data_IF_027229293783
#
_entry.id   IF_027229293783
#
_cell.length_a   1.000
_cell.length_b   1.000
_cell.length_c   1.000
_cell.angle_alpha   90.00
_cell.angle_beta   90.00
_cell.angle_gamma   90.00
#
_symmetry.space_group_name_H-M   'P 1'
#
loop_
_entity.id
_entity.type
_entity.pdbx_description
1 polymer ?
#
# COMPACT_ATOMS: atom_id res chain seq x y z
N UNK A 1 17.90 29.82 16.77
CA UNK A 1 18.90 30.55 15.83
C UNK A 1 19.92 29.26 16.05
N UNK A 2 20.52 28.98 14.61
CA UNK A 2 21.42 28.13 13.92
C UNK A 2 23.04 28.34 14.82
N UNK A 3 23.43 27.42 14.99
CA UNK A 3 24.67 27.54 15.53
C UNK A 3 25.25 26.63 15.54
N UNK A 4 26.91 26.36 15.27
CA UNK A 4 28.02 25.34 14.43
C UNK A 4 27.27 24.39 16.37
N UNK A 5 27.16 23.19 15.52
CA UNK A 5 26.72 21.37 16.18
C UNK A 5 25.06 21.49 15.91
N UNK A 6 24.55 22.34 15.47
CA UNK A 6 23.26 22.56 14.58
C UNK A 6 22.95 21.33 14.23
N UNK A 7 21.79 20.43 13.70
CA UNK A 7 21.78 19.66 12.66
C UNK A 7 20.44 19.24 11.79
N UNK A 8 20.37 18.72 10.78
CA UNK A 8 19.08 18.93 9.89
C UNK A 8 18.91 17.65 10.45
N UNK A 9 17.84 17.25 11.43
CA UNK A 9 17.25 16.27 11.59
C UNK A 9 16.35 15.59 10.98
N UNK A 10 16.82 13.85 10.87
CA UNK A 10 16.27 12.71 9.48
C UNK A 10 15.33 12.08 10.84
N UNK A 11 13.73 12.46 10.48
CA UNK A 11 12.99 11.11 11.36
C UNK A 11 13.46 9.56 11.30
N UNK A 12 13.51 8.95 12.59
CA UNK A 12 14.16 8.11 12.56
C UNK A 12 13.88 6.97 14.16
N UNK A 13 13.34 5.32 13.84
CA UNK A 13 13.48 5.06 14.91
C UNK A 13 14.45 3.84 14.77
N UNK A 14 15.45 3.43 16.23
CA UNK A 14 16.07 2.47 16.43
C UNK A 14 15.59 1.31 16.90
N UNK A 15 15.35 0.39 16.51
CA UNK A 15 15.05 -1.07 17.51
C UNK A 15 15.64 -2.20 16.86
N UNK A 16 14.87 -3.34 16.46
CA UNK A 16 14.74 -4.50 15.74
C UNK A 16 13.77 -4.74 14.67
N UNK A 17 14.30 -5.49 13.70
CA UNK A 17 13.38 -5.63 12.59
C UNK A 17 13.86 -6.57 11.84
N UNK A 18 12.63 -7.33 10.90
CA UNK A 18 13.13 -8.23 9.92
C UNK A 18 11.72 -8.43 8.79
N UNK A 19 12.44 -8.57 7.60
CA UNK A 19 11.39 -9.00 6.52
C UNK A 19 10.99 -9.69 6.17
N UNK A 20 10.10 -10.26 5.53
CA UNK A 20 9.78 -11.95 4.90
C UNK A 20 8.91 -11.32 3.82
N UNK A 21 9.03 -12.22 2.43
CA UNK A 21 8.45 -12.08 1.17
C UNK A 21 8.13 -13.02 1.09
N UNK A 22 6.53 -13.32 0.17
CA UNK A 22 6.24 -14.85 -0.45
C UNK A 22 5.69 -13.90 -1.81
N UNK A 23 6.03 -14.89 -2.92
CA UNK A 23 5.18 -15.05 -4.27
C UNK A 23 3.58 -15.13 -3.76
N UNK A 24 2.36 -14.87 -3.79
CA UNK A 24 1.04 -14.63 -3.66
C UNK A 24 0.19 -14.68 -5.44
N UNK A 25 1.11 -14.92 -6.51
CA UNK A 25 0.11 -15.00 -7.58
C UNK A 25 -0.94 -15.64 -7.78
N UNK A 26 -1.64 -15.67 -8.12
CA UNK A 26 -2.91 -16.27 -8.37
C UNK A 26 -2.81 -17.37 -9.35
N UNK A 27 -3.58 -18.68 -9.20
CA UNK A 27 -3.56 -19.81 -10.07
C UNK A 27 -4.33 -19.15 -11.21
N UNK A 28 -4.07 -19.89 -12.44
CA UNK A 28 -4.41 -19.56 -13.80
C UNK A 28 -6.21 -19.82 -13.58
N UNK A 29 -6.91 -18.61 -14.49
CA UNK A 29 -8.00 -19.11 -14.32
C UNK A 29 -9.05 -18.55 -13.74
N UNK A 30 -8.36 -17.59 -12.44
CA UNK A 30 -8.86 -17.13 -11.30
C UNK A 30 -9.62 -16.22 -11.93
N UNK A 31 -11.06 -15.67 -11.26
CA UNK A 31 -11.68 -14.03 -11.32
C UNK A 31 -10.81 -12.99 -11.04
N UNK A 32 -10.76 -12.76 -12.31
CA UNK A 32 -9.75 -10.73 -12.35
C UNK A 32 -10.63 -10.05 -12.70
N UNK A 33 -11.96 -10.28 -13.04
CA UNK A 33 -12.90 -8.65 -12.71
C UNK A 33 -13.49 -7.94 -11.93
N UNK A 34 -12.17 -6.80 -12.02
CA UNK A 34 -12.61 -5.77 -10.90
C UNK A 34 -13.46 -4.30 -11.72
N UNK A 35 -13.07 -4.33 -12.70
CA UNK A 35 -14.25 -2.99 -13.92
C UNK A 35 -14.75 -3.59 -14.45
N UNK A 36 -16.39 -3.17 -14.07
CA UNK A 36 -17.80 -3.27 -14.42
C UNK A 36 -17.21 -3.22 -16.33
N UNK A 37 -16.61 -2.85 -17.16
CA UNK A 37 -16.46 -2.93 -18.23
C UNK A 37 -15.67 -3.77 -18.75
N UNK A 38 -14.89 -4.63 -17.99
CA UNK A 38 -14.23 -5.49 -18.50
C UNK A 38 -14.61 -7.00 -19.17
N UNK A 39 -13.40 -6.74 -20.39
CA UNK A 39 -13.83 -8.11 -21.95
C UNK A 39 -13.49 -9.40 -20.85
N UNK A 40 -13.03 -9.55 -20.11
CA UNK A 40 -12.86 -11.00 -19.74
C UNK A 40 -13.41 -10.99 -18.46
N UNK A 41 -13.42 -12.34 -17.83
CA UNK A 41 -13.42 -12.16 -16.27
C UNK A 41 -12.69 -13.17 -15.19
N UNK A 42 -11.40 -13.66 -16.10
CA UNK A 42 -10.34 -14.23 -15.81
C UNK A 42 -9.13 -13.61 -16.38
N UNK A 43 -8.31 -14.04 -15.77
CA UNK A 43 -7.15 -13.85 -16.58
C UNK A 43 -6.45 -14.44 -17.45
N UNK A 44 -5.48 -14.30 -18.28
CA UNK A 44 -5.32 -15.11 -19.57
C UNK A 44 -3.64 -15.47 -19.03
N UNK A 45 -2.93 -14.38 -18.29
CA UNK A 45 -1.56 -15.20 -18.14
C UNK A 45 -1.36 -13.71 -17.09
N UNK A 46 0.06 -13.58 -16.86
CA UNK A 46 0.65 -12.88 -15.69
C UNK A 46 1.11 -12.00 -16.35
N UNK A 47 1.57 -10.71 -15.93
CA UNK A 47 2.61 -9.42 -16.54
C UNK A 47 3.60 -9.21 -15.64
N UNK A 48 3.40 -9.45 -14.19
CA UNK A 48 4.20 -9.69 -13.29
C UNK A 48 3.52 -10.05 -11.84
N UNK A 49 4.51 -10.70 -11.29
CA UNK A 49 3.92 -11.23 -10.11
C UNK A 49 3.48 -10.87 -9.17
N UNK A 50 2.81 -11.04 -8.32
CA UNK A 50 2.06 -10.55 -7.58
C UNK A 50 2.79 -11.04 -5.59
N UNK A 51 3.39 -9.72 -4.94
CA UNK A 51 3.86 -10.33 -3.73
C UNK A 51 2.94 -10.15 -2.72
N UNK A 52 3.35 -10.96 -1.62
CA UNK A 52 3.18 -10.26 0.00
C UNK A 52 4.63 -9.78 0.73
N UNK A 53 4.78 -8.58 1.85
CA UNK A 53 6.25 -8.66 2.11
C UNK A 53 5.48 -8.49 3.37
N UNK A 54 5.93 -8.67 4.29
CA UNK A 54 5.70 -8.76 5.67
C UNK A 54 7.05 -8.27 6.17
N UNK A 55 7.09 -6.95 7.42
CA UNK A 55 7.97 -6.40 8.18
C UNK A 55 7.17 -5.84 9.45
N UNK A 56 8.19 -7.00 10.49
CA UNK A 56 8.56 -6.98 11.71
C UNK A 56 9.34 -6.16 12.55
N UNK A 57 8.50 -4.91 13.30
CA UNK A 57 9.41 -4.01 14.24
C UNK A 57 8.84 -4.17 15.60
N UNK A 58 9.97 -4.49 15.95
CA UNK A 58 10.10 -4.30 17.94
C UNK A 58 10.77 -3.37 18.70
N UNK A 59 10.76 -3.23 19.93
CA UNK A 59 11.81 -2.23 20.43
C UNK A 59 12.82 -3.27 20.76
N UNK A 60 13.88 -2.84 21.59
CA UNK A 60 14.90 -3.88 22.00
C UNK A 60 14.63 -4.39 23.35
N UNK A 61 15.23 -5.56 23.59
CA UNK A 61 15.05 -6.90 24.44
C UNK A 61 14.93 -6.33 26.37
N UNK A 62 15.42 -5.28 26.43
CA UNK A 62 15.52 -4.86 27.86
C UNK A 62 14.25 -4.46 28.20
N UNK A 63 13.06 -3.74 27.76
CA UNK A 63 11.60 -3.68 27.98
C UNK A 63 10.80 -4.92 27.96
N UNK A 64 10.19 -4.49 29.29
CA UNK A 64 9.49 -6.17 29.39
C UNK A 64 8.53 -6.43 28.24
N UNK A 65 8.62 -7.44 27.11
CA UNK A 65 9.04 -6.84 25.30
C UNK A 65 7.46 -7.14 25.01
N UNK A 66 7.09 -6.09 24.43
CA UNK A 66 5.63 -5.81 23.87
C UNK A 66 5.24 -6.77 22.69
N UNK A 67 4.70 -7.47 22.34
CA UNK A 67 4.65 -7.73 21.16
C UNK A 67 5.16 -6.87 19.66
N UNK A 68 5.85 -7.76 18.70
CA UNK A 68 6.22 -7.12 17.85
C UNK A 68 4.61 -6.10 16.76
N UNK A 69 5.23 -5.06 16.60
CA UNK A 69 4.52 -4.51 15.25
C UNK A 69 4.93 -4.96 13.83
N UNK A 70 3.56 -5.69 12.93
CA UNK A 70 3.78 -6.65 11.87
C UNK A 70 2.79 -5.57 10.58
N UNK A 71 3.40 -5.01 9.89
CA UNK A 71 2.96 -4.80 8.94
C UNK A 71 3.67 -6.03 7.96
N UNK A 72 2.15 -6.07 6.67
CA UNK A 72 1.56 -6.97 5.70
C UNK A 72 1.25 -5.96 4.46
N UNK A 73 2.41 -6.15 3.53
CA UNK A 73 2.14 -4.97 2.22
C UNK A 73 1.62 -6.01 1.50
N UNK A 74 0.43 -5.86 0.84
CA UNK A 74 0.05 -7.12 0.03
C UNK A 74 -0.17 -6.19 -1.34
N UNK A 75 0.06 -7.25 -2.67
CA UNK A 75 -0.82 -6.69 -4.10
C UNK A 75 -1.69 -7.74 -4.10
N UNK A 76 -2.89 -6.87 -4.13
CA UNK A 76 -4.13 -7.27 -3.61
C UNK A 76 -4.86 -6.26 -3.91
N UNK A 77 -6.10 -6.24 -4.54
CA UNK A 77 -7.13 -5.48 -4.96
C UNK A 77 -8.03 -4.43 -3.96
N UNK A 78 -8.94 -5.06 -3.30
CA UNK A 78 -9.78 -4.56 -2.33
C UNK A 78 -10.73 -5.86 -1.62
N UNK A 79 -10.92 -5.55 -0.47
CA UNK A 79 -11.59 -6.03 0.43
C UNK A 79 -13.06 -6.08 0.22
N UNK A 80 -13.97 -7.18 -0.98
CA UNK A 80 -15.51 -6.94 -1.28
C UNK A 80 -16.04 -6.96 0.14
N UNK A 81 -15.88 -7.76 0.92
CA UNK A 81 -16.89 -8.46 1.75
C UNK A 81 -16.24 -8.16 3.48
N UNK A 82 -16.87 -7.61 4.12
CA UNK A 82 -16.19 -7.92 5.96
C UNK A 82 -15.62 -9.08 6.31
N UNK A 83 -16.65 -9.81 5.86
CA UNK A 83 -16.51 -11.49 6.82
C UNK A 83 -15.12 -12.17 5.79
N UNK A 84 -14.10 -11.69 4.44
CA UNK A 84 -13.36 -12.31 3.98
C UNK A 84 -12.20 -11.20 4.77
N UNK A 85 -12.31 -10.31 4.70
CA UNK A 85 -11.26 -9.63 5.19
C UNK A 85 -10.94 -9.93 6.69
N UNK A 86 -11.79 -9.99 7.56
CA UNK A 86 -11.97 -10.52 9.10
C UNK A 86 -11.41 -12.00 9.04
N UNK A 87 -11.57 -12.98 7.95
CA UNK A 87 -11.42 -14.49 8.33
C UNK A 87 -10.21 -14.61 7.66
N UNK A 88 -9.17 -13.68 7.20
CA UNK A 88 -7.96 -13.63 6.90
C UNK A 88 -7.48 -13.05 7.62
N UNK A 89 -7.46 -11.51 8.45
CA UNK A 89 -7.00 -11.29 9.35
C UNK A 89 -6.95 -12.06 10.59
N UNK A 90 -8.36 -12.69 11.31
CA UNK A 90 -8.24 -13.79 12.43
C UNK A 90 -7.09 -14.69 11.94
N UNK A 91 -6.84 -15.24 10.48
CA UNK A 91 -6.06 -16.46 10.82
C UNK A 91 -4.56 -15.67 10.59
N UNK A 92 -4.28 -14.84 10.26
CA UNK A 92 -2.75 -14.28 10.40
C UNK A 92 -2.71 -13.60 12.28
N UNK A 93 -3.01 -13.03 12.98
CA UNK A 93 -3.73 -13.04 14.12
C UNK A 93 -3.53 -14.20 15.01
N UNK A 94 -4.10 -15.05 15.27
CA UNK A 94 -4.30 -16.09 15.82
C UNK A 94 -2.57 -17.20 15.49
N UNK A 95 -2.19 -16.82 13.35
CA UNK A 95 -0.95 -17.78 13.52
C UNK A 95 0.58 -16.81 13.79
N UNK A 96 0.20 -15.72 14.25
CA UNK A 96 1.54 -14.83 14.60
C UNK A 96 1.32 -14.84 16.65
N UNK A 97 0.09 -14.91 17.09
CA UNK A 97 -0.33 -14.80 18.48
C UNK A 97 -0.33 -13.68 18.70
N UNK A 98 -1.01 -12.37 17.84
CA UNK A 98 -1.17 -11.00 17.87
C UNK A 98 -2.30 -10.64 18.66
N UNK A 99 -2.23 -9.72 18.55
CA UNK A 99 -3.71 -8.59 18.61
C UNK A 99 -3.64 -7.59 17.76
N UNK A 100 -5.02 -7.24 17.51
CA UNK A 100 -5.01 -6.33 16.49
C UNK A 100 -4.62 -5.07 15.81
N UNK A 101 -4.33 -4.59 17.17
CA UNK A 101 -3.10 -3.23 17.00
C UNK A 101 -2.06 -3.80 17.11
N UNK A 102 -1.51 -4.57 16.90
CA UNK A 102 -0.14 -5.31 16.40
C UNK A 102 0.47 -5.76 14.55
N UNK A 103 -1.15 -5.66 14.40
CA UNK A 103 -1.44 -5.69 12.47
C UNK A 103 -2.33 -5.28 11.94
N UNK A 104 -0.84 -4.73 10.59
CA UNK A 104 -1.86 -3.91 9.29
C UNK A 104 -1.62 -4.59 8.26
N UNK A 105 -2.56 -5.39 7.80
CA UNK A 105 -2.47 -5.74 6.04
C UNK A 105 -3.14 -4.42 5.23
N UNK A 106 -1.81 -4.62 4.44
CA UNK A 106 -2.07 -2.97 3.44
C UNK A 106 -2.35 -3.62 1.82
N UNK A 107 -3.52 -3.69 1.52
CA UNK A 107 -3.58 -3.77 -0.09
C UNK A 107 -2.91 -2.65 -0.87
N UNK A 108 -2.52 -2.76 -1.93
CA UNK A 108 -1.88 -2.00 -2.87
C UNK A 108 -2.68 -1.08 -3.90
N UNK A 109 -4.07 -1.84 -4.13
CA UNK A 109 -5.55 -1.12 -4.73
C UNK A 109 -5.15 -1.54 -5.85
N UNK A 110 -4.36 -2.80 -6.42
CA UNK A 110 -4.08 -2.68 -8.20
C UNK A 110 -5.51 -3.62 -8.52
N UNK A 111 -6.13 -3.16 -9.40
CA UNK A 111 -7.28 -3.05 -10.12
C UNK A 111 -7.13 -4.54 -10.58
N UNK A 112 -5.68 -4.87 -11.61
CA UNK A 112 -5.13 -6.19 -12.20
C UNK A 112 -4.65 -7.30 -11.08
N UNK A 113 -5.50 -7.42 -10.11
CA UNK A 113 -5.35 -8.45 -9.83
C UNK A 113 -6.81 -9.45 -8.90
N UNK A 114 -6.45 -10.98 -8.44
CA UNK A 114 -7.32 -11.37 -7.92
C UNK A 114 -8.62 -10.64 -7.31
N UNK A 115 -10.34 -10.99 -7.56
CA UNK A 115 -11.02 -10.63 -6.92
C UNK A 115 -10.80 -11.14 -5.50
N UNK A 116 -10.88 -10.23 -4.43
CA UNK A 116 -10.88 -10.68 -3.15
C UNK A 116 -12.31 -10.43 -2.60
N UNK A 117 -13.05 -11.81 -3.02
CA UNK A 117 -14.44 -12.10 -2.16
C UNK A 117 -14.65 -13.82 -2.64
N UNK A 118 -15.06 -14.10 -1.39
CA UNK A 118 -15.65 -15.58 -1.55
C UNK A 118 -17.17 -15.94 -2.09
N UNK A 119 -18.01 -14.36 -1.84
CA UNK A 119 -19.14 -14.24 -2.24
C UNK A 119 -19.23 -14.21 -3.78
N UNK A 120 -17.94 -14.32 -4.68
CA UNK A 120 -18.12 -14.45 -6.01
C UNK A 120 -18.26 -15.82 -6.43
N UNK A 121 -17.83 -16.76 -6.01
CA UNK A 121 -17.70 -18.24 -6.04
C UNK A 121 -18.30 -18.88 -7.01
N UNK A 122 -19.34 -18.37 -7.61
CA UNK A 122 -20.65 -18.63 -8.20
C UNK A 122 -20.41 -18.28 -9.97
N UNK A 123 -19.69 -17.12 -10.12
CA UNK A 123 -18.97 -16.83 -11.14
C UNK A 123 -18.30 -16.93 -11.94
N UNK A 124 -17.77 -16.68 -13.07
CA UNK A 124 -16.47 -17.52 -14.15
C UNK A 124 -15.04 -17.12 -13.06
N UNK A 125 -14.45 -18.14 -13.28
CA UNK A 125 -12.93 -17.96 -12.66
C UNK A 125 -13.30 -18.12 -10.51
N UNK A 126 -14.43 -17.69 -10.45
CA UNK A 126 -15.18 -17.69 -8.76
C UNK A 126 -14.51 -18.93 -7.98
N UNK A 127 -14.86 -19.99 -8.60
CA UNK A 127 -14.37 -21.18 -7.47
C UNK A 127 -13.15 -21.29 -7.17
N UNK A 128 -12.71 -20.17 -7.79
CA UNK A 128 -11.01 -20.82 -7.05
C UNK A 128 -10.35 -19.61 -6.00
N UNK A 129 -11.02 -18.56 -5.81
CA UNK A 129 -11.32 -17.67 -4.85
C UNK A 129 -11.13 -18.10 -3.45
N UNK A 130 -12.11 -18.78 -3.14
CA UNK A 130 -11.63 -19.28 -1.63
C UNK A 130 -10.24 -19.80 -1.27
N UNK A 131 -10.05 -20.39 -1.60
CA UNK A 131 -8.96 -21.26 -1.84
C UNK A 131 -8.01 -20.23 -2.23
N UNK A 132 -7.93 -19.17 -2.71
CA UNK A 132 -6.82 -18.44 -2.87
C UNK A 132 -6.79 -17.44 -1.51
N UNK A 133 -7.46 -17.17 -1.05
CA UNK A 133 -7.91 -16.52 -0.06
C UNK A 133 -7.21 -17.36 1.31
N UNK A 134 -7.71 -18.66 1.25
CA UNK A 134 -6.65 -19.54 2.52
C UNK A 134 -5.30 -19.23 2.11
N UNK A 135 -4.96 -19.44 1.10
CA UNK A 135 -3.15 -19.36 0.49
C UNK A 135 -2.80 -18.15 1.11
N UNK A 136 -3.52 -17.07 1.15
CA UNK A 136 -2.91 -15.53 0.95
C UNK A 136 -2.84 -15.42 2.83
N UNK A 137 -3.56 -15.94 3.27
CA UNK A 137 -3.48 -15.62 4.88
C UNK A 137 -2.76 -17.10 5.55
N UNK A 138 -2.51 -18.33 4.78
CA UNK A 138 -1.44 -18.93 5.33
C UNK A 138 0.15 -18.07 4.70
N UNK A 139 0.25 -17.92 3.66
CA UNK A 139 1.41 -17.00 3.02
C UNK A 139 1.67 -16.23 4.02
N UNK A 140 0.49 -15.29 4.54
CA UNK A 140 1.11 -14.27 5.36
C UNK A 140 1.51 -14.41 7.00
N UNK A 141 1.16 -15.65 6.96
CA UNK A 141 1.33 -16.42 8.70
C UNK A 141 2.64 -16.76 8.56
N UNK A 142 3.34 -17.21 7.41
CA UNK A 142 4.58 -18.07 7.60
C UNK A 142 5.33 -16.70 7.36
N UNK A 143 5.24 -15.46 5.69
CA UNK A 143 5.87 -14.26 5.78
C UNK A 143 6.02 -13.73 7.77
N UNK A 144 5.14 -13.50 7.98
CA UNK A 144 4.71 -12.63 9.15
C UNK A 144 5.54 -13.51 10.36
N UNK A 145 5.81 -15.01 10.32
CA UNK A 145 6.53 -15.78 11.41
C UNK A 145 8.35 -15.64 11.50
N UNK A 146 8.62 -15.42 9.99
CA UNK A 146 9.67 -15.78 9.18
C UNK A 146 10.58 -14.00 9.67
N UNK A 147 9.71 -12.79 9.48
CA UNK A 147 10.21 -11.59 9.72
C UNK A 147 9.79 -11.45 11.64
N UNK A 148 9.07 -11.71 12.10
CA UNK A 148 9.39 -11.73 13.49
C UNK A 148 10.88 -12.56 13.59
N UNK A 149 10.94 -14.18 13.22
CA UNK A 149 11.94 -15.00 13.55
C UNK A 149 13.20 -14.14 12.93
N UNK A 150 13.24 -13.00 12.06
CA UNK A 150 14.75 -12.26 11.90
C UNK A 150 14.88 -11.12 12.35
N UNK A 151 14.09 -11.05 13.51
CA UNK A 151 14.56 -9.81 14.23
C UNK A 151 15.94 -9.46 14.66
N UNK A 152 16.29 -8.33 13.94
CA UNK A 152 17.77 -8.05 14.22
C UNK A 152 18.04 -6.36 14.22
N UNK A 153 18.94 -5.64 15.10
CA UNK A 153 19.51 -4.69 15.24
C UNK A 153 18.86 -4.01 13.82
N UNK A 154 18.47 -2.85 14.06
CA UNK A 154 17.98 -2.12 13.20
C UNK A 154 18.01 -0.57 13.23
N UNK A 155 17.75 0.41 12.24
CA UNK A 155 17.39 1.89 11.74
C UNK A 155 16.57 1.90 10.68
N UNK A 156 14.82 2.82 10.79
CA UNK A 156 14.33 3.22 10.18
C UNK A 156 14.35 4.75 9.94
N UNK A 157 14.79 5.11 8.95
CA UNK A 157 14.90 6.40 9.11
C UNK A 157 13.52 6.39 7.98
N UNK A 158 13.27 8.01 8.05
CA UNK A 158 12.17 8.89 6.99
C UNK A 158 12.79 9.78 6.12
N UNK A 159 11.83 10.11 5.25
CA UNK A 159 12.19 11.13 4.08
C UNK A 159 11.37 11.74 3.45
N UNK A 160 10.81 11.90 2.54
CA UNK A 160 9.71 12.97 1.62
C UNK A 160 10.80 12.77 0.19
N UNK A 161 10.13 12.79 -1.42
CA UNK A 161 10.28 12.71 -2.51
C UNK A 161 8.97 13.86 -2.64
N UNK A 162 9.06 13.74 -4.09
CA UNK A 162 7.35 14.23 -4.85
C UNK A 162 7.85 13.26 -6.16
N UNK A 163 6.38 13.16 -6.45
CA UNK A 163 6.29 12.28 -8.04
C UNK A 163 4.84 13.28 -8.59
N UNK A 164 4.93 13.45 -9.87
CA UNK A 164 3.87 13.88 -10.53
C UNK A 164 2.76 13.15 -10.81
N UNK A 165 2.71 11.72 -10.62
CA UNK A 165 2.08 10.38 -11.12
C UNK A 165 0.76 10.83 -10.86
N UNK A 166 0.40 10.74 -9.74
CA UNK A 166 -1.07 11.33 -9.50
C UNK A 166 -1.71 12.25 -10.23
N UNK A 167 -2.62 12.84 -10.52
CA UNK A 167 -3.76 13.69 -10.96
C UNK A 167 -5.61 13.42 -10.09
N UNK A 168 -5.83 14.64 -9.83
CA UNK A 168 -6.91 14.80 -9.40
C UNK A 168 -7.87 13.59 -10.82
N UNK A 169 -8.79 13.10 -10.04
CA UNK A 169 -9.59 12.49 -11.17
C UNK A 169 -11.03 12.55 -10.72
N UNK A 170 -11.49 13.80 -10.38
CA UNK A 170 -12.89 14.46 -10.55
C UNK A 170 -13.30 15.15 -11.34
N UNK A 171 -13.21 14.53 -12.83
CA UNK A 171 -13.52 15.35 -13.88
C UNK A 171 -15.12 16.44 -14.49
N UNK A 172 -15.19 17.49 -14.06
CA UNK A 172 -16.39 18.03 -14.73
C UNK A 172 -16.38 17.82 -15.95
N UNK A 173 -17.24 17.01 -16.74
CA UNK A 173 -17.22 17.56 -18.59
C UNK A 173 -18.45 18.10 -18.76
N UNK A 174 -18.18 19.05 -18.69
CA UNK A 174 -19.89 19.66 -19.36
C UNK A 174 -21.28 20.12 -18.44
N UNK A 175 -20.45 19.22 -17.25
CA UNK A 175 -21.76 20.19 -15.70
C UNK A 175 -21.74 18.21 -15.56
N UNK A 176 -21.06 17.51 -16.17
CA UNK A 176 -20.96 15.67 -15.66
C UNK A 176 -20.18 15.30 -15.08
N UNK A 177 -20.09 14.88 -13.56
CA UNK A 177 -18.98 14.37 -13.54
C UNK A 177 -18.46 12.98 -14.01
N UNK A 178 -17.11 12.83 -14.04
CA UNK A 178 -16.77 11.78 -15.27
C UNK A 178 -15.29 11.79 -14.24
N UNK A 179 -14.76 10.50 -14.27
CA UNK A 179 -13.89 9.68 -13.37
C UNK A 179 -12.75 9.98 -14.47
N UNK A 180 -11.99 10.83 -14.09
CA UNK A 180 -10.40 11.17 -14.97
C UNK A 180 -9.99 12.42 -14.74
N UNK A 181 -8.56 12.59 -15.40
CA UNK A 181 -8.14 13.21 -15.08
C UNK A 181 -8.09 14.75 -14.94
N UNK A 182 -8.18 15.42 -13.89
CA UNK A 182 -8.69 17.25 -14.09
C UNK A 182 -7.71 17.87 -14.07
N UNK A 183 -7.27 18.69 -14.80
CA UNK A 183 -6.47 19.78 -15.04
C UNK A 183 -6.43 20.72 -14.08
N UNK A 184 -7.58 21.29 -13.39
CA UNK A 184 -8.23 22.36 -12.78
C UNK A 184 -7.80 22.11 -11.21
N UNK A 185 -7.25 20.74 -10.58
CA UNK A 185 -6.86 20.52 -9.62
C UNK A 185 -5.85 19.70 -9.33
N UNK A 186 -4.87 20.31 -8.07
CA UNK A 186 -3.52 19.99 -7.45
C UNK A 186 -3.81 18.64 -6.83
N UNK A 187 -2.72 17.82 -6.69
CA UNK A 187 -3.05 16.31 -6.24
C UNK A 187 -1.87 16.56 -5.35
N UNK A 188 -1.64 15.02 -4.53
CA UNK A 188 -0.52 15.52 -3.70
C UNK A 188 0.08 14.94 -4.30
N UNK A 189 1.36 15.07 -4.10
CA UNK A 189 2.79 14.93 -5.43
C UNK A 189 4.02 14.28 -3.79
N UNK A 190 3.19 13.90 -2.52
CA UNK A 190 3.92 13.64 -1.79
C UNK A 190 4.42 12.04 -2.09
N UNK A 191 5.57 11.55 -1.90
CA UNK A 191 5.91 10.46 -1.57
C UNK A 191 6.71 9.89 -0.47
N UNK A 192 6.45 9.67 0.96
CA UNK A 192 7.20 9.39 1.56
C UNK A 192 7.52 7.83 1.76
N UNK A 193 9.09 8.11 1.83
CA UNK A 193 10.20 6.70 1.45
C UNK A 193 10.72 6.76 3.37
N UNK A 194 10.57 5.09 3.51
CA UNK A 194 11.24 4.51 4.73
C UNK A 194 12.44 4.11 4.33
N UNK A 195 13.63 4.33 5.00
CA UNK A 195 15.15 3.16 4.40
C UNK A 195 15.23 2.69 5.70
N UNK A 196 15.19 1.51 5.75
CA UNK A 196 15.47 0.64 6.91
C UNK A 196 16.77 -0.49 6.67
N UNK A 197 17.60 -0.23 7.38
CA UNK A 197 19.13 -0.62 7.58
C UNK A 197 19.27 -1.45 8.60
N UNK A 198 20.32 -2.76 8.53
CA UNK A 198 21.28 -3.15 9.75
C UNK A 198 21.65 -2.43 10.49
N UNK A 199 21.53 -2.26 12.05
CA UNK A 199 22.82 -1.59 12.73
C UNK A 199 23.40 -2.64 13.08
N UNK A 200 24.97 -2.45 13.32
CA UNK A 200 25.76 -1.12 13.11
C UNK A 200 26.17 -1.00 11.42
N UNK A 201 25.63 -1.98 10.56
CA UNK A 201 26.48 -2.16 9.61
C UNK A 201 25.93 -1.30 8.17
N UNK A 202 24.58 -0.79 8.39
CA UNK A 202 24.08 -0.06 7.25
C UNK A 202 23.81 -0.40 6.19
N UNK A 203 23.35 -2.02 6.10
CA UNK A 203 23.24 -2.91 4.94
C UNK A 203 21.75 -2.35 4.76
N UNK A 204 21.20 -2.45 3.67
CA UNK A 204 19.67 -2.27 3.41
C UNK A 204 18.98 -3.32 3.71
N UNK A 205 17.94 -3.61 4.10
CA UNK A 205 16.94 -4.43 4.90
C UNK A 205 15.56 -4.29 4.38
N UNK A 206 15.05 -3.13 4.03
CA UNK A 206 14.07 -3.04 3.15
C UNK A 206 13.53 -1.31 2.66
N UNK A 207 13.31 -0.99 1.73
CA UNK A 207 12.54 0.41 1.37
C UNK A 207 10.82 0.14 1.37
N UNK A 208 10.42 1.05 2.69
CA UNK A 208 8.78 1.35 2.66
C UNK A 208 8.69 2.97 1.76
N UNK A 209 7.50 2.81 0.89
CA UNK A 209 7.25 3.58 0.35
C UNK A 209 5.56 3.82 0.34
N UNK A 210 5.27 5.11 0.90
CA UNK A 210 3.53 5.48 0.43
C UNK A 210 3.71 6.73 -0.53
N UNK A 211 2.62 6.39 -1.37
CA UNK A 211 2.26 7.46 -2.39
C UNK A 211 0.60 7.20 -2.78
N UNK A 212 -0.66 8.54 -2.70
CA UNK A 212 -1.47 8.47 -2.71
C UNK A 212 -1.88 8.77 -4.01
N UNK A 213 -1.76 7.39 -4.96
CA UNK A 213 -2.71 7.22 -6.14
C UNK A 213 -3.14 5.96 -6.61
N UNK A 214 -4.24 5.91 -7.20
CA UNK A 214 -4.87 4.63 -7.30
C UNK A 214 -4.23 3.62 -8.40
N UNK A 215 -3.38 2.42 -8.12
CA UNK A 215 -3.06 1.71 -9.24
C UNK A 215 -4.36 1.09 -10.42
N UNK A 216 -5.09 2.20 -11.00
CA UNK A 216 -5.44 1.85 -11.91
C UNK A 216 -5.27 2.01 -13.65
N UNK A 217 -3.81 2.09 -13.56
CA UNK A 217 -3.35 2.12 -14.85
C UNK A 217 -4.23 1.38 -16.01
N UNK A 218 -4.02 -0.38 -15.76
CA UNK A 218 -4.41 -1.52 -16.09
C UNK A 218 -6.33 -1.24 -16.32
N UNK A 219 -6.71 -1.37 -17.00
CA UNK A 219 -8.30 -1.46 -16.77
C UNK A 219 -8.88 -2.11 -17.95
N UNK A 220 -10.11 -2.51 -18.62
CA UNK A 220 -11.41 -3.04 -18.75
C UNK A 220 -10.54 -4.00 -20.10
N UNK A 221 -9.78 -3.39 -20.94
CA UNK A 221 -9.08 -3.99 -22.12
C UNK A 221 -7.76 -5.08 -21.25
N UNK A 222 -7.03 -4.93 -19.94
CA UNK A 222 -5.82 -5.87 -19.42
C UNK A 222 -6.60 -7.04 -19.41
N UNK A 223 -6.00 -7.81 -19.41
CA UNK A 223 -6.19 -9.51 -19.36
C UNK A 223 -5.50 -10.08 -18.31
N UNK A 224 -3.75 -9.22 -17.82
CA UNK A 224 -2.97 -10.26 -17.26
C UNK A 224 -3.15 -9.76 -16.03
N UNK A 225 -2.69 -11.02 -15.24
CA UNK A 225 -2.18 -10.34 -13.67
C UNK A 225 -1.35 -9.72 -13.64
N UNK A 226 -0.96 -8.10 -12.76
CA UNK A 226 -0.51 -7.37 -12.67
C UNK A 226 -0.58 -6.71 -11.58
N UNK A 227 0.64 -6.37 -10.41
CA UNK A 227 0.32 -4.96 -9.49
C UNK A 227 0.44 -3.89 -9.82
N UNK A 228 0.01 -3.10 -11.11
CA UNK A 228 0.21 -2.44 -12.02
C UNK A 228 1.61 -1.35 -11.48
N UNK A 229 1.76 0.13 -11.20
CA UNK A 229 2.56 0.50 -11.47
C UNK A 229 4.15 0.02 -10.19
N UNK A 230 3.13 -0.54 -9.08
CA UNK A 230 3.66 -1.08 -7.66
C UNK A 230 5.25 -2.38 -8.13
N UNK A 231 4.48 -2.65 -9.01
CA UNK A 231 5.34 -3.76 -9.52
C UNK A 231 7.03 -3.02 -10.34
N UNK A 232 6.36 -2.59 -11.06
CA UNK A 232 7.72 -1.54 -11.25
C UNK A 232 8.60 -0.33 -10.74
N UNK A 233 7.72 -0.06 -9.13
CA UNK A 233 8.66 0.83 -8.58
C UNK A 233 9.75 -0.44 -7.77
N UNK A 234 8.98 -1.29 -7.12
CA UNK A 234 9.59 -2.70 -6.79
C UNK A 234 11.14 -2.96 -7.27
N UNK A 235 10.54 -3.74 -8.58
CA UNK A 235 11.67 -3.84 -9.70
C UNK A 235 13.01 -2.78 -9.55
N UNK A 236 12.69 -1.37 -9.98
CA UNK A 236 14.05 -0.63 -10.23
C UNK A 236 14.21 -0.17 -8.55
N UNK A 237 13.84 -0.40 -7.37
CA UNK A 237 14.00 0.26 -5.80
C UNK A 237 14.74 -0.56 -5.30
N UNK A 238 14.47 -2.05 -5.80
CA UNK A 238 15.35 -3.42 -5.61
C UNK A 238 16.26 -3.90 -5.83
N UNK A 239 16.62 -3.08 -7.29
CA UNK A 239 17.45 -3.29 -8.29
C UNK A 239 18.30 -2.58 -7.57
N UNK A 240 18.32 -0.90 -7.61
CA UNK A 240 19.28 -0.26 -6.33
C UNK A 240 19.57 -0.48 -5.55
N UNK A 241 18.96 -0.79 -4.63
CA UNK A 241 18.68 -0.94 -2.83
C UNK A 241 18.99 -2.11 -2.67
N UNK A 242 19.43 -3.47 -3.57
CA UNK A 242 19.57 -5.22 -3.39
C UNK A 242 18.82 -4.80 -1.93
N UNK A 243 17.47 -4.80 -1.66
CA UNK A 243 16.63 -5.42 -1.10
C UNK A 243 15.13 -4.71 -0.94
N UNK A 244 14.05 -5.79 -0.16
CA UNK A 244 12.64 -5.84 -0.39
C UNK A 244 12.12 -4.04 -0.31
N UNK A 245 11.45 -4.11 -1.58
CA UNK A 245 10.46 -2.49 -1.26
C UNK A 245 9.16 -2.90 -1.57
N UNK A 246 8.66 -2.15 -0.05
CA UNK A 246 7.23 -2.27 0.16
C UNK A 246 6.15 -1.34 0.01
N UNK A 247 5.30 -1.28 -0.72
CA UNK A 247 4.17 -0.41 -1.35
C UNK A 247 3.79 -0.75 -0.59
N UNK A 248 2.67 1.06 -0.08
CA UNK A 248 1.63 1.12 1.13
C UNK A 248 0.75 2.31 0.20
N UNK A 249 -0.61 1.85 -0.14
CA UNK A 249 -1.96 2.94 -0.82
C UNK A 249 -1.13 3.83 0.51
N UNK A 250 -1.63 5.44 -0.21
CA UNK A 250 -2.03 6.53 0.53
C UNK A 250 -3.46 6.77 0.00
N UNK A 251 -4.17 8.11 0.68
CA UNK A 251 -5.33 8.02 0.92
C UNK A 251 -5.56 9.00 -0.63
N UNK A 252 -6.48 7.88 -1.91
CA UNK A 252 -6.40 8.47 -3.23
C UNK A 252 -7.78 7.94 -3.62
N UNK A 253 -8.46 8.98 -2.35
CA UNK A 253 -9.77 8.59 -3.72
C UNK A 253 -10.07 9.25 -4.36
N UNK A 254 -9.44 10.47 -4.31
CA UNK A 254 -9.89 11.24 -5.75
C UNK A 254 -8.56 11.54 -6.36
N UNK A 255 -7.66 10.75 -5.95
CA UNK A 255 -6.39 10.75 -6.85
C UNK A 255 -6.35 9.52 -7.69
N UNK A 256 -5.35 9.14 -8.81
CA UNK A 256 -5.48 8.78 -9.89
C UNK A 256 -4.16 9.12 -10.95
N UNK A 257 -3.49 8.11 -11.67
CA UNK A 257 -2.81 8.51 -13.03
C UNK A 257 -3.59 9.56 -13.92
N UNK A 258 -2.73 10.07 -14.65
CA UNK A 258 -3.80 11.24 -15.84
C UNK A 258 -4.16 10.30 -17.05
N UNK A 259 -2.74 9.44 -17.71
CA UNK A 259 -2.77 8.41 -18.50
C UNK A 259 -3.32 7.21 -17.95
N UNK A 260 -4.39 6.66 -17.68
CA UNK A 260 -4.95 5.47 -16.83
C UNK A 260 -6.11 4.94 -18.17
N UNK A 261 -6.86 3.91 -17.98
CA UNK A 261 -7.39 2.89 -18.66
C UNK A 261 -7.13 2.28 -20.09
N UNK A 262 -6.26 1.66 -19.66
CA UNK A 262 -5.18 1.37 -21.21
C UNK A 262 -5.06 -0.52 -20.45
N UNK A 263 -4.63 -1.38 -21.84
CA UNK A 263 -4.48 -2.73 -21.84
C UNK A 263 -3.07 -2.81 -21.67
N UNK A 264 -2.59 -1.99 -21.94
CA UNK A 264 -1.03 -1.64 -22.12
C UNK A 264 -0.09 -1.83 -21.01
N UNK A 265 0.86 -2.91 -20.76
CA UNK A 265 1.50 -2.98 -19.31
C UNK A 265 2.72 -2.13 -19.12
N UNK A 266 2.72 -1.64 -20.34
CA UNK A 266 4.35 -0.82 -20.92
C UNK A 266 4.03 0.81 -19.72
N UNK A 267 2.47 0.90 -20.03
CA UNK A 267 2.05 2.18 -19.27
C UNK A 267 2.33 2.51 -18.00
N UNK A 268 1.35 0.67 -16.88
CA UNK A 268 1.98 0.94 -15.61
C UNK A 268 3.16 0.63 -15.63
N UNK A 269 4.37 0.40 -16.26
CA UNK A 269 5.37 0.25 -15.81
C UNK A 269 6.40 1.45 -15.75
N UNK A 270 6.07 2.33 -16.89
CA UNK A 270 6.12 3.74 -16.73
C UNK A 270 5.88 4.66 -15.75
N UNK A 271 5.19 4.54 -15.69
CA UNK A 271 4.32 4.64 -13.81
C UNK A 271 5.33 4.62 -12.69
N UNK A 272 5.53 3.56 -12.70
CA UNK A 272 6.37 2.84 -11.66
C UNK A 272 7.93 3.14 -11.77
N UNK A 273 8.14 3.39 -13.14
CA UNK A 273 9.64 3.92 -13.19
C UNK A 273 9.69 5.42 -12.86
N UNK A 274 8.58 6.71 -12.84
CA UNK A 274 8.24 7.81 -12.55
C UNK A 274 8.21 7.94 -11.25
N UNK A 275 7.35 6.73 -10.41
CA UNK A 275 7.55 6.88 -8.81
C UNK A 275 8.93 6.01 -8.41
N UNK A 276 9.44 4.63 -8.89
CA UNK A 276 10.93 4.54 -8.25
C UNK A 276 11.65 5.34 -8.34
N UNK A 277 11.93 6.00 -9.63
CA UNK A 277 12.70 7.23 -9.68
C UNK A 277 12.75 8.64 -8.53
N UNK A 278 11.52 8.99 -8.05
CA UNK A 278 11.07 10.05 -6.78
C UNK A 278 11.95 9.14 -5.86
N UNK A 279 11.73 7.88 -5.20
CA UNK A 279 12.12 6.86 -4.39
C UNK A 279 13.71 7.41 -4.42
N UNK A 280 14.15 6.94 -5.32
CA UNK A 280 15.38 6.95 -5.21
C UNK A 280 15.87 8.30 -4.92
N UNK A 281 15.30 9.04 -5.59
CA UNK A 281 15.93 10.31 -5.24
C UNK A 281 15.81 11.05 -4.18
N UNK A 282 14.28 10.75 -3.14
CA UNK A 282 14.33 10.90 -1.78
C UNK A 282 15.43 10.08 -1.53
N UNK A 283 16.11 8.54 -0.92
CA UNK A 283 16.77 8.09 -0.54
C UNK A 283 18.47 8.63 -0.83
N UNK A 284 18.57 9.00 -2.07
CA UNK A 284 20.04 9.97 -2.12
C UNK A 284 19.95 10.91 -1.32
N UNK A 285 18.82 11.21 -1.08
CA UNK A 285 19.00 12.75 -0.08
C UNK A 285 19.18 12.79 0.78
N UNK A 286 19.16 11.64 1.39
CA UNK A 286 19.49 10.96 3.91
C UNK A 286 21.30 11.33 3.12
N UNK A 287 20.95 11.37 4.14
CA UNK A 287 22.97 11.19 4.68
C UNK A 287 23.33 9.48 5.03
N UNK A 288 24.54 8.83 5.06
CA UNK A 288 24.80 7.77 4.99
C UNK A 288 23.87 7.35 6.56
N UNK A 289 23.77 5.49 6.55
CA UNK A 289 23.19 5.17 7.33
C UNK A 289 23.38 5.55 8.91
N UNK A 290 22.27 6.06 10.13
CA UNK A 290 22.71 6.42 11.19
C UNK A 290 23.34 7.69 11.39
N UNK A 291 23.41 8.42 10.38
CA UNK A 291 23.82 9.58 10.91
C UNK A 291 22.92 10.86 10.26
N UNK A 292 22.93 12.40 10.49
CA UNK A 292 22.98 13.31 10.49
C UNK A 292 23.37 14.60 9.88
N UNK A 293 22.95 15.47 9.25
CA UNK A 293 24.24 16.54 8.75
C UNK A 293 24.02 17.32 9.54
N UNK A 294 25.58 17.55 10.51
CA UNK A 294 25.85 18.59 10.94
C UNK A 294 26.43 20.10 10.51
N UNK A 295 26.08 21.31 11.13
CA UNK A 295 27.00 22.71 11.07
C UNK A 295 28.11 22.51 11.61
N UNK A 296 29.05 22.72 10.81
CA UNK A 296 30.62 21.87 11.76
C UNK A 296 31.29 22.82 11.79
N UNK A 297 31.35 23.71 10.55
CA UNK A 297 32.04 25.35 10.68
C UNK A 297 31.42 26.26 9.59
N UNK A 298 32.19 27.18 9.70
CA UNK A 298 32.13 28.34 8.52
C UNK A 298 33.14 28.72 7.87
N UNK A 299 33.51 28.52 6.43
CA UNK A 299 34.19 29.36 5.68
C UNK A 299 34.29 30.26 4.83
N UNK A 300 34.94 31.41 5.28
CA UNK A 300 35.27 32.96 5.41
C UNK A 300 35.95 32.22 3.42
N UNK A 301 34.91 33.13 2.51
CA UNK A 301 34.80 33.32 0.73
C UNK A 301 34.35 34.65 0.45
N UNK A 302 34.23 34.76 -0.71
CA UNK A 302 33.57 35.78 -0.99
C UNK A 302 32.11 35.69 -0.81
N UNK A 303 31.36 34.64 -0.23
CA UNK A 303 30.67 34.82 0.52
C UNK A 303 30.72 33.52 1.37
N UNK A 304 30.61 33.69 3.17
CA UNK A 304 30.35 32.78 3.88
C UNK A 304 29.86 31.64 3.98
N UNK A 305 30.66 30.44 3.71
CA UNK A 305 29.87 28.68 3.54
C UNK A 305 29.45 28.30 4.90
N UNK A 306 28.89 27.73 5.11
CA UNK A 306 28.11 26.98 6.58
C UNK A 306 28.35 25.33 5.73
N UNK A 307 29.42 25.01 6.11
CA UNK A 307 29.62 23.22 5.75
C UNK A 307 29.00 22.37 6.91
N UNK A 308 28.05 21.70 6.03
CA UNK A 308 27.14 20.63 6.64
C UNK A 308 28.18 19.20 6.37
N UNK A 309 28.59 18.64 7.29
CA UNK A 309 28.65 17.04 7.22
C UNK A 309 28.21 16.10 8.05
N UNK A 310 28.03 14.68 7.80
CA UNK A 310 27.33 13.59 8.29
C UNK A 310 27.97 13.90 9.72
N UNK A 311 27.39 13.42 10.67
CA UNK A 311 27.85 13.18 12.13
C UNK A 311 26.69 12.15 12.18
N UNK A 312 27.76 11.25 13.16
CA UNK A 312 26.60 10.28 14.17
C UNK A 312 25.02 10.91 14.77
N UNK A 313 23.87 10.66 14.27
CA UNK A 313 23.16 10.39 15.25
C UNK A 313 23.10 10.23 16.72
N UNK A 314 22.46 11.25 17.74
CA UNK A 314 22.80 11.42 19.12
C UNK A 314 21.95 10.52 19.71
N UNK A 315 20.68 10.35 19.17
CA UNK A 315 19.48 10.10 19.81
C UNK A 315 18.36 9.14 18.72
N UNK A 316 18.19 8.26 18.83
CA UNK A 316 17.12 7.80 18.31
C UNK A 316 15.96 7.48 19.24
N UNK A 317 14.57 7.82 18.58
CA UNK A 317 13.16 7.07 19.46
C UNK A 317 13.21 5.55 19.02
N UNK A 318 13.18 4.96 20.30
CA UNK A 318 13.56 3.50 20.84
C UNK A 318 11.83 2.97 20.71
N UNK A 319 10.76 4.10 20.94
CA UNK A 319 9.97 4.17 21.34
C UNK A 319 8.82 3.28 20.41
N UNK A 320 8.13 2.39 20.78
CA UNK A 320 7.29 1.53 20.02
C UNK A 320 5.85 1.79 20.48
N UNK A 321 4.66 1.99 19.67
CA UNK A 321 3.60 2.42 20.36
C UNK A 321 2.32 1.49 19.75
N UNK A 322 1.33 0.64 19.48
CA UNK A 322 0.24 0.44 18.94
C UNK A 322 -0.86 0.93 19.67
N UNK A 323 -1.69 1.41 18.31
CA UNK A 323 -2.83 1.78 18.93
C UNK A 323 -4.25 1.33 17.92
N UNK A 324 -5.42 1.10 18.58
CA UNK A 324 -6.41 0.89 17.57
C UNK A 324 -7.60 1.68 18.53
N UNK A 325 -7.64 2.51 17.41
CA UNK A 325 -9.31 3.37 17.80
C UNK A 325 -9.98 2.71 16.83
N UNK A 326 -11.82 3.06 17.04
CA UNK A 326 -12.68 3.10 16.17
C UNK A 326 -13.61 4.43 16.00
N UNK A 327 -13.84 4.65 15.49
CA UNK A 327 -14.48 6.27 15.24
C UNK A 327 -15.93 5.65 14.58
N UNK A 328 -17.49 5.71 15.25
CA UNK A 328 -18.46 5.91 14.80
C UNK A 328 -18.67 7.23 13.60
N UNK A 329 -19.23 6.66 12.26
CA UNK A 329 -19.40 7.47 11.41
C UNK A 329 -20.63 6.94 10.89
N UNK A 330 -21.59 8.42 10.47
CA UNK A 330 -23.12 8.54 10.06
C UNK A 330 -22.62 7.57 8.89
N UNK A 331 -23.79 6.88 8.04
CA UNK A 331 -23.88 5.70 7.30
C UNK A 331 -24.99 6.93 6.24
N UNK A 332 -24.49 7.12 5.02
CA UNK A 332 -24.93 7.85 4.24
C UNK A 332 -26.30 7.23 4.00
N UNK A 333 -28.06 7.50 4.00
CA UNK A 333 -28.95 6.66 3.63
C UNK A 333 -28.89 6.59 1.86
N UNK A 334 -29.13 5.11 1.88
CA UNK A 334 -28.73 3.64 0.96
C UNK A 334 -30.07 3.68 0.18
N UNK A 335 -30.22 3.71 -1.24
CA UNK A 335 -31.18 3.36 -1.87
C UNK A 335 -31.50 1.53 -1.31
N UNK A 336 -32.80 0.66 -1.35
CA UNK A 336 -33.20 0.00 -1.31
C UNK A 336 -32.49 -0.75 -2.52
N UNK A 337 -32.32 -2.37 -2.51
CA UNK A 337 -32.11 -2.69 -3.86
C UNK A 337 -33.08 -2.56 -5.13
N UNK A 338 -34.29 -2.90 -4.47
CA UNK A 338 -35.36 -2.43 -4.96
C UNK A 338 -35.43 -1.34 -6.05
N UNK A 339 -34.74 0.05 -5.43
CA UNK A 339 -34.72 1.36 -6.05
C UNK A 339 -33.46 1.59 -6.77
N UNK A 340 -32.62 0.69 -6.27
CA UNK A 340 -31.58 0.91 -7.07
C UNK A 340 -31.69 -0.25 -8.40
N UNK A 341 -32.09 -1.33 -8.65
CA UNK A 341 -32.63 -1.97 -9.24
C UNK A 341 -33.56 -0.87 -10.49
N UNK A 342 -34.54 -0.22 -10.10
CA UNK A 342 -35.38 0.42 -10.87
C UNK A 342 -34.26 1.62 -11.36
N UNK A 343 -33.27 2.36 -10.95
CA UNK A 343 -32.77 3.55 -10.86
C UNK A 343 -31.60 2.72 -11.80
N UNK A 344 -30.65 1.47 -12.14
CA UNK A 344 -30.55 0.63 -13.09
C UNK A 344 -30.83 0.02 -14.01
N UNK A 345 -32.34 0.07 -14.09
CA UNK A 345 -33.16 -0.22 -15.11
C UNK A 345 -32.24 -0.17 -16.56
N UNK A 346 -31.56 1.05 -17.12
CA UNK A 346 -31.39 1.38 -18.16
C UNK A 346 -29.80 1.13 -18.44
N UNK A 347 -29.04 0.65 -17.75
CA UNK A 347 -27.41 -0.09 -17.72
C UNK A 347 -27.40 -0.93 -18.20
N UNK A 348 -26.86 -2.10 -18.77
CA UNK A 348 -26.45 -2.77 -19.42
C UNK A 348 -26.60 -4.27 -18.45
N UNK A 349 -27.10 -4.94 -18.36
CA UNK A 349 -27.85 -6.55 -17.17
C UNK A 349 -26.60 -6.65 -16.68
N UNK A 350 -25.40 -7.02 -16.93
CA UNK A 350 -23.98 -8.12 -16.56
C UNK A 350 -23.69 -6.48 -15.97
N UNK A 351 -23.38 -5.42 -15.96
CA UNK A 351 -22.68 -4.27 -14.94
C UNK A 351 -24.09 -3.97 -13.86
N UNK A 352 -24.99 -4.56 -14.26
CA UNK A 352 -26.45 -3.82 -13.13
C UNK A 352 -26.22 -4.96 -12.34
N UNK A 353 -26.13 -6.17 -12.78
CA UNK A 353 -26.42 -7.27 -11.73
C UNK A 353 -25.10 -7.35 -11.01
N UNK A 354 -23.95 -6.93 -11.47
CA UNK A 354 -22.69 -6.48 -11.01
C UNK A 354 -22.80 -5.61 -9.80
N UNK A 355 -23.08 -4.51 -10.14
CA UNK A 355 -23.47 -3.73 -9.25
C UNK A 355 -24.51 -4.06 -8.25
N UNK A 356 -25.53 -4.40 -8.25
CA UNK A 356 -26.72 -5.13 -7.23
C UNK A 356 -25.60 -5.90 -6.83
N UNK A 357 -25.54 -6.84 -6.95
CA UNK A 357 -24.48 -8.10 -6.00
C UNK A 357 -23.26 -6.84 -5.08
N UNK A 358 -22.26 -6.25 -5.46
CA UNK A 358 -21.53 -5.01 -4.86
C UNK A 358 -22.28 -4.59 -3.64
N UNK A 359 -23.34 -4.31 -4.05
CA UNK A 359 -24.39 -3.37 -2.99
C UNK A 359 -25.03 -4.14 -1.99
N UNK A 360 -25.18 -5.61 -2.12
CA UNK A 360 -25.32 -6.35 -1.22
C UNK A 360 -24.07 -6.71 -0.50
N UNK A 361 -23.18 -6.77 -1.46
CA UNK A 361 -21.57 -7.33 -0.23
C UNK A 361 -21.05 -6.37 0.63
N UNK A 362 -21.51 -5.02 -0.03
CA UNK A 362 -21.56 -3.59 0.98
C UNK A 362 -22.04 -3.53 2.46
N UNK A 363 -23.78 -3.93 2.01
CA UNK A 363 -24.33 -4.05 3.26
C UNK A 363 -24.23 -5.32 3.75
N UNK A 364 -23.45 -6.47 3.97
CA UNK A 364 -23.63 -8.05 4.47
C UNK A 364 -22.35 -7.54 5.16
N UNK A 365 -22.58 -7.28 6.43
CA UNK A 365 -21.45 -7.14 7.61
C UNK A 365 -20.72 -6.13 8.28
N UNK A 366 -21.48 -5.12 7.46
CA UNK A 366 -20.68 -3.34 7.32
C UNK A 366 -21.83 -2.75 8.02
N UNK A 367 -23.03 -3.14 7.53
CA UNK A 367 -24.65 -1.88 7.83
C UNK A 367 -24.91 -3.37 8.60
N UNK A 368 -25.20 -2.80 10.13
CA UNK A 368 -25.88 -3.71 11.30
C UNK A 368 -26.98 -3.30 11.63
N UNK A 369 -27.96 -2.43 10.45
CA UNK A 369 -28.77 -1.75 10.69
C UNK A 369 -29.06 -0.52 11.81
N UNK A 370 -27.77 0.03 12.32
CA UNK A 370 -27.85 1.36 12.96
C UNK A 370 -27.72 2.34 11.45
N UNK A 371 -27.68 3.31 12.39
CA UNK A 371 -27.68 4.94 11.10
C UNK A 371 -25.74 5.06 11.88
N UNK A 372 -24.91 4.37 12.00
CA UNK A 372 -23.79 4.52 12.34
C UNK A 372 -22.99 3.13 12.04
N UNK A 373 -21.66 3.17 11.69
CA UNK A 373 -21.36 2.43 11.55
C UNK A 373 -19.70 2.67 12.49
N UNK A 374 -19.14 1.70 12.88
CA UNK A 374 -18.03 1.86 13.45
C UNK A 374 -16.78 1.92 12.36
N UNK A 375 -16.07 2.56 12.37
CA UNK A 375 -14.74 2.54 11.31
C UNK A 375 -13.50 2.71 12.09
N UNK A 376 -12.78 1.95 11.94
CA UNK A 376 -11.36 2.05 12.50
C UNK A 376 -10.44 2.95 11.90
N UNK A 377 -9.69 3.93 12.98
CA UNK A 377 -9.64 5.13 12.50
C UNK A 377 -7.78 5.41 13.34
#
# INVERSE_FOLDING_TARGET
MVRIGSRVHVPAFSGRAGVARRDITPPPGIRTRNWGPAETDIADGVHRPLTLTALAVSADPGDDGDAPLVLIAVDGTWWRRVEDERRVRTTVLDGLELTEERLLIALSHTHAGPVLCAGDADLDGGALVPAYLDRLAAAAVEAGREAIGALAPAVLEWTTGRCALAADRELDLGGRAVVGANPAAAADDTVVVGRLTASPSGRMLATVVNYACHPTTLAWQNTLVSPDYAGAIRELVEGATAAPCLFLQGASGELAPAEQYTGDPAVADRHGRALGHAVLGALAGLPPPGTELALTETVESGASLAVWRPAARPETTTTLVARHSVTDLPVRPLPTLAELERQWAGIDPRSRDERLRRARHLRDGYLDGGTTVGHPV
#
